data_IF_248456812717
#
_entry.id   IF_248456812717
#
_cell.length_a   1.000
_cell.length_b   1.000
_cell.length_c   1.000
_cell.angle_alpha   90.00
_cell.angle_beta   90.00
_cell.angle_gamma   90.00
#
_symmetry.space_group_name_H-M   'P 1'
#
loop_
_entity.id
_entity.type
_entity.pdbx_description
1 polymer ?
#
# COMPACT_ATOMS: atom_id res chain seq x y z
N UNK A 1 36.48 5.94 19.45
CA UNK A 1 35.55 6.32 20.51
C UNK A 1 34.55 7.19 19.54
N UNK A 2 33.63 6.18 19.50
CA UNK A 2 32.21 6.58 18.42
C UNK A 2 31.44 7.64 19.03
N UNK A 3 31.50 8.88 18.72
CA UNK A 3 30.76 10.32 19.03
C UNK A 3 28.83 9.13 19.18
N UNK A 4 28.08 9.10 20.18
CA UNK A 4 26.82 9.03 20.34
C UNK A 4 26.80 10.36 20.15
N UNK A 5 26.21 10.72 18.88
CA UNK A 5 25.43 12.21 18.81
C UNK A 5 24.01 11.64 19.52
N UNK A 6 23.71 12.84 20.58
CA UNK A 6 23.10 12.54 21.31
C UNK A 6 21.36 12.89 20.68
N UNK A 7 20.85 11.00 20.45
CA UNK A 7 19.72 11.05 19.58
C UNK A 7 18.56 12.76 19.88
N UNK A 8 18.03 13.06 19.27
CA UNK A 8 17.36 14.26 19.30
C UNK A 8 15.76 13.11 19.70
N UNK A 9 14.89 13.60 20.62
CA UNK A 9 13.08 13.06 20.90
C UNK A 9 12.81 13.29 19.72
N UNK A 10 13.21 13.76 18.35
CA UNK A 10 12.41 13.77 16.79
C UNK A 10 13.08 12.63 16.55
N UNK A 11 14.34 11.75 16.69
CA UNK A 11 14.67 11.06 15.45
C UNK A 11 14.23 10.19 16.30
N UNK A 12 14.06 9.75 17.35
CA UNK A 12 13.35 8.49 18.04
C UNK A 12 11.73 8.42 17.86
N UNK A 13 11.06 9.35 17.54
CA UNK A 13 9.80 9.67 17.22
C UNK A 13 9.40 9.26 15.73
N UNK A 14 10.51 9.82 14.84
CA UNK A 14 10.67 9.48 13.14
C UNK A 14 10.58 8.11 13.39
N UNK A 15 11.35 7.57 14.25
CA UNK A 15 11.71 5.78 13.89
C UNK A 15 10.42 5.05 14.40
N UNK A 16 9.79 5.86 15.53
CA UNK A 16 9.24 5.07 16.28
C UNK A 16 7.58 4.78 15.07
N UNK A 17 7.93 6.46 14.40
CA UNK A 17 6.31 6.60 13.52
C UNK A 17 7.14 5.08 12.13
N UNK A 18 8.07 5.43 11.54
CA UNK A 18 8.55 4.74 10.95
C UNK A 18 8.17 2.96 10.51
N UNK A 19 8.32 2.80 12.05
CA UNK A 19 8.10 1.17 12.38
C UNK A 19 6.60 0.53 12.66
N UNK A 20 5.54 1.94 13.06
CA UNK A 20 4.10 1.77 13.16
C UNK A 20 3.81 1.51 11.68
N UNK A 21 3.97 2.58 10.79
CA UNK A 21 3.59 2.33 9.69
C UNK A 21 3.96 1.32 8.53
N UNK A 22 5.15 0.84 8.79
CA UNK A 22 5.64 -0.64 8.33
C UNK A 22 5.04 -1.97 9.19
N UNK A 23 4.53 -1.86 10.35
CA UNK A 23 3.69 -2.53 10.64
C UNK A 23 2.63 -3.10 10.47
N UNK A 24 1.70 -1.55 10.47
CA UNK A 24 0.08 -1.47 9.80
C UNK A 24 0.64 -1.78 8.62
N UNK A 25 1.44 -1.69 7.48
CA UNK A 25 1.51 -1.94 5.93
C UNK A 25 1.79 -3.67 6.02
N UNK A 26 2.26 -4.46 6.51
CA UNK A 26 2.38 -5.43 6.91
C UNK A 26 1.08 -6.58 7.25
N UNK A 27 0.22 -5.41 8.25
CA UNK A 27 -0.94 -6.27 8.52
C UNK A 27 -2.18 -5.97 7.68
N UNK A 28 -2.31 -4.77 7.02
CA UNK A 28 -3.29 -4.18 5.94
C UNK A 28 -3.01 -5.55 5.07
N UNK A 29 -1.77 -5.29 4.48
CA UNK A 29 -1.77 -6.18 3.14
C UNK A 29 -1.62 -7.92 3.42
N UNK A 30 -1.34 -8.43 5.09
CA UNK A 30 -2.17 -9.80 5.03
C UNK A 30 -3.67 -9.95 4.99
N UNK A 31 -4.13 -8.96 5.95
CA UNK A 31 -5.78 -9.20 6.44
C UNK A 31 -6.01 -9.21 4.46
N UNK A 32 -5.33 -8.43 3.54
CA UNK A 32 -6.30 -7.92 2.33
C UNK A 32 -6.28 -9.78 1.56
N UNK A 33 -4.90 -10.21 1.39
CA UNK A 33 -4.51 -11.72 1.26
C UNK A 33 -5.76 -12.88 1.55
N UNK A 34 -5.45 -12.01 2.86
CA UNK A 34 -6.85 -13.42 3.58
C UNK A 34 -8.52 -13.54 3.24
N UNK A 35 -8.47 -12.18 2.90
CA UNK A 35 -9.77 -11.52 2.32
C UNK A 35 -10.03 -12.43 1.06
N UNK A 36 -8.98 -12.63 -0.11
CA UNK A 36 -9.15 -12.53 -1.50
C UNK A 36 -9.29 -14.32 -1.20
N UNK A 37 -8.24 -15.24 -0.22
CA UNK A 37 -8.56 -16.57 -0.23
C UNK A 37 -9.77 -16.71 0.50
N UNK A 38 -10.58 -16.13 1.14
CA UNK A 38 -11.36 -16.69 1.90
C UNK A 38 -12.97 -16.42 0.48
N UNK A 39 -12.74 -15.40 -0.10
CA UNK A 39 -13.72 -15.15 -1.21
C UNK A 39 -13.45 -16.27 -2.19
N UNK A 40 -12.20 -16.44 -2.62
CA UNK A 40 -11.54 -17.44 -3.99
C UNK A 40 -12.25 -18.66 -3.22
N UNK A 41 -12.21 -19.06 -1.85
CA UNK A 41 -13.22 -20.90 -1.19
C UNK A 41 -14.40 -20.51 -1.71
N UNK A 42 -15.01 -19.15 -0.70
CA UNK A 42 -16.69 -18.95 -0.56
C UNK A 42 -17.26 -19.08 -1.46
N UNK A 43 -17.01 -18.68 -2.84
CA UNK A 43 -17.85 -17.68 -3.68
C UNK A 43 -17.89 -19.27 -4.90
N UNK A 44 -19.12 -19.66 -5.36
CA UNK A 44 -18.97 -19.94 -6.76
C UNK A 44 -18.48 -19.25 -7.56
N UNK A 45 -17.64 -19.36 -8.95
CA UNK A 45 -17.40 -18.46 -9.57
C UNK A 45 -17.79 -19.58 -11.03
N UNK A 46 -19.04 -19.18 -11.67
CA UNK A 46 -19.78 -19.39 -12.55
C UNK A 46 -19.34 -18.77 -13.96
N UNK A 47 -19.73 -19.27 -15.21
CA UNK A 47 -19.67 -18.49 -16.62
C UNK A 47 -19.96 -16.78 -16.67
N UNK A 48 -19.04 -16.19 -16.78
CA UNK A 48 -19.03 -14.75 -16.71
C UNK A 48 -20.52 -14.26 -17.64
N UNK A 49 -21.49 -13.62 -16.82
CA UNK A 49 -22.65 -12.76 -17.41
C UNK A 49 -23.16 -11.80 -16.14
N UNK A 50 -23.88 -11.14 -16.88
CA UNK A 50 -24.39 -10.00 -15.63
C UNK A 50 -25.65 -10.60 -14.77
N UNK A 51 -24.53 -11.89 -13.85
CA UNK A 51 -25.49 -12.63 -12.61
C UNK A 51 -24.12 -12.16 -11.11
N UNK A 52 -25.04 -12.52 -10.36
CA UNK A 52 -23.98 -12.60 -8.85
C UNK A 52 -22.94 -12.98 -9.01
N UNK A 53 -22.39 -14.55 -9.23
CA UNK A 53 -21.29 -14.72 -9.77
C UNK A 53 -19.98 -13.89 -10.18
N UNK A 54 -20.59 -13.02 -11.56
CA UNK A 54 -19.43 -12.01 -12.26
C UNK A 54 -19.41 -10.95 -11.39
N UNK A 55 -20.47 -10.64 -10.33
CA UNK A 55 -20.14 -9.17 -9.07
C UNK A 55 -19.33 -9.84 -7.83
N UNK A 56 -19.30 -11.02 -7.33
CA UNK A 56 -18.25 -11.48 -6.27
C UNK A 56 -16.72 -12.42 -7.46
N UNK A 57 -17.05 -12.08 -8.34
CA UNK A 57 -15.69 -12.72 -9.19
C UNK A 57 -14.84 -10.86 -9.15
N UNK A 58 -15.65 -9.90 -9.62
CA UNK A 58 -15.28 -8.66 -9.50
C UNK A 58 -14.41 -7.70 -7.99
N UNK A 59 -15.48 -8.29 -7.18
CA UNK A 59 -15.11 -7.86 -5.71
C UNK A 59 -13.87 -8.33 -5.42
N UNK A 60 -13.61 -9.73 -5.86
CA UNK A 60 -12.09 -10.85 -5.80
C UNK A 60 -11.23 -10.10 -6.79
N UNK A 61 -11.43 -9.77 -8.04
CA UNK A 61 -10.12 -8.61 -8.54
C UNK A 61 -10.28 -7.25 -7.98
N UNK A 62 -10.74 -6.52 -7.52
CA UNK A 62 -10.68 -5.25 -6.83
C UNK A 62 -9.84 -5.77 -5.61
N UNK A 63 -9.91 -6.50 -4.84
CA UNK A 63 -9.03 -6.90 -3.46
C UNK A 63 -7.92 -7.52 -4.03
N UNK A 64 -7.82 -8.08 -4.81
CA UNK A 64 -6.24 -8.93 -5.05
C UNK A 64 -5.88 -7.62 -6.16
N UNK A 65 -6.41 -6.37 -6.82
CA UNK A 65 -5.77 -5.03 -7.54
C UNK A 65 -5.32 -4.35 -6.09
N UNK A 66 -6.03 -4.11 -4.52
CA UNK A 66 -5.53 -3.52 -3.78
C UNK A 66 -4.58 -4.11 -3.10
N UNK A 67 -4.07 -5.50 -2.62
CA UNK A 67 -3.31 -6.37 -2.39
C UNK A 67 -1.65 -5.94 -3.22
N UNK A 68 -1.65 -5.91 -4.67
CA UNK A 68 -1.06 -5.63 -5.64
C UNK A 68 -0.34 -3.92 -5.67
N UNK A 69 -1.38 -3.38 -5.11
CA UNK A 69 -1.19 -2.32 -5.17
C UNK A 69 -0.32 -1.71 -3.66
N UNK A 70 -1.06 -2.78 -2.62
CA UNK A 70 0.33 -2.57 -1.53
C UNK A 70 1.14 -2.96 -1.44
N UNK A 71 1.72 -4.01 -2.35
CA UNK A 71 3.04 -4.43 -2.15
C UNK A 71 3.67 -3.80 -3.00
N UNK A 72 3.15 -2.88 -4.19
CA UNK A 72 4.22 -1.73 -4.72
C UNK A 72 4.45 -0.51 -3.80
N UNK A 73 3.43 -0.04 -2.85
CA UNK A 73 3.61 0.97 -2.03
C UNK A 73 4.78 0.37 -0.76
N UNK A 74 4.62 -0.46 -0.80
CA UNK A 74 5.90 -1.10 0.19
C UNK A 74 7.24 -0.80 -0.34
N UNK A 75 7.47 -1.44 -1.34
CA UNK A 75 8.47 -1.06 -2.40
C UNK A 75 8.75 0.19 -2.34
N UNK A 76 7.77 1.24 -2.93
CA UNK A 76 7.76 2.47 -2.85
C UNK A 76 8.55 3.37 -1.60
N UNK A 77 8.03 2.79 -0.41
CA UNK A 77 8.87 3.58 0.69
C UNK A 77 10.19 3.15 0.88
N UNK A 78 10.62 1.73 0.70
CA UNK A 78 11.90 1.20 1.06
C UNK A 78 12.76 2.50 -0.43
N UNK A 79 11.60 2.60 -1.81
CA UNK A 79 13.01 3.07 -2.41
C UNK A 79 13.20 4.50 -1.63
N UNK A 80 12.11 5.35 -1.15
CA UNK A 80 12.27 7.11 -0.57
C UNK A 80 13.16 6.28 0.36
N UNK A 81 12.85 5.44 1.28
CA UNK A 81 14.36 5.86 2.33
C UNK A 81 15.75 5.87 1.56
N UNK A 82 15.44 4.31 0.78
CA UNK A 82 17.35 4.78 -0.24
C UNK A 82 17.19 6.16 -0.12
N UNK A 83 16.71 6.82 -1.02
CA UNK A 83 16.71 7.83 -1.65
C UNK A 83 17.16 9.18 -0.84
N UNK A 84 16.22 8.97 0.55
CA UNK A 84 16.95 10.16 1.28
C UNK A 84 18.74 9.44 1.92
N UNK A 85 18.69 8.24 2.30
CA UNK A 85 19.81 8.02 2.89
C UNK A 85 21.27 8.53 1.54
N UNK A 86 20.75 8.21 0.40
CA UNK A 86 21.42 9.06 -0.38
C UNK A 86 21.86 10.33 -0.52
N UNK A 87 21.18 11.04 -0.25
CA UNK A 87 20.52 12.56 -0.28
C UNK A 87 21.74 12.62 1.26
N UNK A 88 21.81 11.69 2.15
CA UNK A 88 21.93 12.68 3.33
C UNK A 88 23.88 11.98 3.26
N UNK A 89 24.14 10.93 2.39
CA UNK A 89 25.39 10.70 1.80
C UNK A 89 25.89 11.78 1.03
N UNK A 90 25.24 11.76 0.16
CA UNK A 90 25.43 13.48 -0.73
C UNK A 90 25.92 14.66 -0.35
N UNK A 91 25.08 14.99 1.04
CA UNK A 91 25.24 16.20 1.81
C UNK A 91 26.57 16.29 3.03
N UNK A 92 26.66 14.71 3.50
CA UNK A 92 27.97 15.25 4.39
C UNK A 92 29.39 15.25 3.24
N UNK A 93 29.03 14.58 1.94
CA UNK A 93 30.54 14.65 1.13
C UNK A 93 30.01 15.87 0.50
N UNK A 94 29.39 16.70 1.01
CA UNK A 94 29.29 18.59 0.16
C UNK A 94 29.22 18.56 -1.43
N UNK A 95 28.98 17.87 -1.84
CA UNK A 95 28.63 17.83 -3.39
C UNK A 95 27.37 18.27 -4.04
N UNK A 96 27.28 19.94 -3.49
CA UNK A 96 25.82 20.54 -3.82
C UNK A 96 25.00 20.27 -5.45
N UNK A 97 25.63 19.46 -6.79
CA UNK A 97 25.03 19.44 -7.52
C UNK A 97 24.49 17.84 -6.92
N UNK A 98 24.81 16.83 -6.52
CA UNK A 98 24.33 15.63 -6.02
C UNK A 98 23.16 16.02 -4.99
N UNK A 99 23.22 16.54 -4.23
CA UNK A 99 22.23 17.46 -3.21
C UNK A 99 20.75 17.18 -4.12
N UNK A 100 21.07 18.24 -4.56
CA UNK A 100 20.21 19.20 -5.98
C UNK A 100 19.60 18.04 -6.48
N UNK A 101 20.21 16.79 -7.21
CA UNK A 101 19.65 15.94 -8.02
C UNK A 101 19.18 14.52 -6.89
N UNK A 102 19.52 14.25 -5.82
CA UNK A 102 19.24 13.46 -4.56
C UNK A 102 17.78 14.02 -4.21
N UNK A 103 17.92 15.81 -3.74
CA UNK A 103 17.25 16.42 -3.34
C UNK A 103 15.30 15.93 -4.25
N UNK A 104 15.32 16.76 -5.44
CA UNK A 104 14.67 16.02 -6.67
C UNK A 104 13.91 14.89 -6.89
N UNK A 105 14.92 13.85 -6.62
CA UNK A 105 14.73 11.86 -6.38
C UNK A 105 13.98 12.08 -5.52
N UNK A 106 14.23 12.27 -4.06
CA UNK A 106 13.40 12.00 -3.24
C UNK A 106 11.86 12.69 -3.04
N UNK A 107 11.69 13.73 -3.36
CA UNK A 107 10.58 14.36 -3.91
C UNK A 107 9.56 14.10 -4.69
N UNK A 108 10.12 13.12 -5.58
CA UNK A 108 9.45 12.46 -6.69
C UNK A 108 9.22 10.97 -5.86
N UNK A 109 9.62 10.46 -5.01
CA UNK A 109 9.53 9.11 -4.63
C UNK A 109 8.30 8.96 -3.82
N UNK A 110 8.36 10.18 -3.03
CA UNK A 110 7.55 10.59 -2.14
C UNK A 110 5.90 11.35 -2.68
N UNK A 111 6.37 11.51 -3.55
CA UNK A 111 4.97 11.79 -4.79
C UNK A 111 4.19 10.44 -4.56
N UNK A 112 5.16 9.61 -5.30
CA UNK A 112 4.45 8.24 -6.23
C UNK A 112 4.44 7.31 -5.07
N UNK A 113 4.67 7.51 -3.58
CA UNK A 113 4.27 6.73 -2.25
C UNK A 113 2.39 7.48 -2.36
N UNK A 114 2.39 8.42 -2.30
CA UNK A 114 1.22 8.90 -1.97
C UNK A 114 -0.29 8.27 -3.17
N UNK A 115 0.12 7.98 -4.47
CA UNK A 115 -0.46 7.65 -5.19
C UNK A 115 -1.05 6.40 -5.37
N UNK A 116 0.62 5.40 -4.76
CA UNK A 116 -0.39 3.90 -4.38
C UNK A 116 -1.37 3.92 -3.16
N UNK A 117 -1.09 5.08 -2.38
CA UNK A 117 -1.43 4.89 -0.62
C UNK A 117 -3.12 4.97 -1.60
N UNK A 118 -3.38 6.28 -2.45
CA UNK A 118 -4.99 6.24 -2.39
C UNK A 118 -5.13 5.26 -3.06
N UNK A 119 -4.69 4.72 -4.44
CA UNK A 119 -5.25 3.22 -5.01
C UNK A 119 -5.31 2.36 -4.42
N UNK A 120 -4.88 1.76 -3.17
CA UNK A 120 -4.93 1.00 -2.81
C UNK A 120 -6.26 0.93 -1.88
N UNK A 121 -6.56 2.34 -1.12
CA UNK A 121 -7.35 2.72 0.05
C UNK A 121 -8.34 2.43 -1.18
N UNK A 122 -8.26 3.21 -2.22
CA UNK A 122 -9.82 3.18 -3.21
C UNK A 122 -10.10 1.57 -3.90
N UNK A 123 -9.31 1.21 -3.79
CA UNK A 123 -9.82 -0.27 -4.17
C UNK A 123 -9.89 -1.06 -3.45
N UNK A 124 -9.68 -0.96 -1.84
CA UNK A 124 -10.02 -1.53 -0.90
C UNK A 124 -11.68 -1.47 -0.69
N UNK A 125 -11.74 0.00 -0.68
CA UNK A 125 -13.50 0.56 -0.62
C UNK A 125 -14.36 -0.52 -1.38
N UNK A 126 -13.67 -0.08 -2.75
CA UNK A 126 -14.45 -0.43 -4.30
C UNK A 126 -14.87 -2.02 -3.69
N UNK A 127 -13.86 -2.72 -3.14
CA UNK A 127 -13.84 -4.28 -3.40
C UNK A 127 -15.06 -4.33 -1.78
N UNK A 128 -15.26 -3.83 -1.11
CA UNK A 128 -15.55 -3.79 -0.01
C UNK A 128 -17.14 -3.16 -0.39
N UNK A 129 -17.52 -2.26 -1.19
CA UNK A 129 -18.59 -1.88 -1.19
C UNK A 129 -19.63 -2.86 -2.50
N UNK A 130 -18.60 -3.34 -3.24
CA UNK A 130 -18.80 -4.69 -4.44
C UNK A 130 -19.39 -5.61 -4.24
N UNK A 131 -18.85 -6.20 -2.80
CA UNK A 131 -19.19 -7.66 -2.40
C UNK A 131 -19.99 -7.28 -1.44
N UNK A 132 -20.43 -6.15 -0.75
CA UNK A 132 -21.60 -5.81 0.24
C UNK A 132 -22.86 -5.58 -0.76
N UNK A 133 -22.54 -5.17 -2.20
CA UNK A 133 -23.57 -4.72 -3.35
C UNK A 133 -24.05 -6.51 -3.41
N UNK A 134 -23.31 -7.27 -3.68
CA UNK A 134 -23.54 -8.23 -4.43
C UNK A 134 -24.08 -9.40 -3.48
N UNK A 135 -23.57 -9.04 -2.21
CA UNK A 135 -24.80 -9.91 -0.77
C UNK A 135 -25.99 -9.70 -0.54
N UNK A 136 -26.04 -7.88 -0.53
CA UNK A 136 -27.55 -7.51 -0.67
C UNK A 136 -28.36 -7.58 -1.71
N UNK A 137 -27.89 -7.37 -2.79
CA UNK A 137 -28.77 -7.89 -4.44
C UNK A 137 -28.95 -9.69 -4.62
N UNK A 138 -28.24 -10.26 -3.90
CA UNK A 138 -28.35 -11.64 -3.70
C UNK A 138 -30.10 -12.03 -3.57
N UNK A 139 -30.65 -11.69 -2.74
CA UNK A 139 -32.12 -12.32 -2.14
C UNK A 139 -33.13 -11.80 -3.52
N UNK A 140 -33.05 -10.19 -4.06
CA UNK A 140 -33.73 -9.74 -5.39
C UNK A 140 -33.45 -10.26 -6.38
N UNK A 141 -32.35 -11.27 -7.08
CA UNK A 141 -31.85 -11.68 -7.89
C UNK A 141 -32.73 -12.97 -8.18
N UNK A 142 -32.23 -13.44 -7.18
CA UNK A 142 -32.50 -15.35 -6.92
C UNK A 142 -33.92 -15.26 -6.36
N UNK A 143 -34.92 -14.27 -6.56
CA UNK A 143 -36.69 -14.75 -6.75
C UNK A 143 -37.20 -14.19 -7.58
#
# INVERSE_FOLDING_TARGET
>A
MINMVERTQSDELHTLYLEAQSRFDQFVMGATLAVCAYLAQSNPYEKLGWNLPTLYFASLLLFAAAALCGFKRIEQVVQTLRHNTDLLEAQEKGIKDKVKEARAASHRASKQTHYFYLARNTFLFLGLITYIAAKVLGPYVSS
#
